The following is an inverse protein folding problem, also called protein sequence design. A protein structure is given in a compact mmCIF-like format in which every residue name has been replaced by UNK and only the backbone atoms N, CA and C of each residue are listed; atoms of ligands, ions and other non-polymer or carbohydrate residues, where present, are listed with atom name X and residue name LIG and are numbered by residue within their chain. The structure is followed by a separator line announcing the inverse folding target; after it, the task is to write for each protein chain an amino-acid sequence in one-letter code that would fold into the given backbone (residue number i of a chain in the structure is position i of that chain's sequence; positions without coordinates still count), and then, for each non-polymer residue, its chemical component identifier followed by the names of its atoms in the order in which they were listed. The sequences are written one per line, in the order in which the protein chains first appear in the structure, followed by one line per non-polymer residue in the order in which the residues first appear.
data_IF_554219955338
#
_entry.id   IF_554219955338
#
_cell.length_a   1.000
_cell.length_b   1.000
_cell.length_c   1.000
_cell.angle_alpha   90.00
_cell.angle_beta   90.00
_cell.angle_gamma   90.00
#
_symmetry.space_group_name_H-M   'P 1'
#
loop_
_entity.id
_entity.type
_entity.pdbx_description
1 polymer ?
#
# COMPACT_ATOMS: atom_id res chain seq x y z
N UNK A 1 38.54 61.20 -69.13
CA UNK A 1 38.92 62.51 -70.16
C UNK A 1 40.70 63.00 -70.15
N UNK A 2 41.39 62.68 -70.69
CA UNK A 2 42.85 63.69 -70.71
C UNK A 2 42.28 65.30 -71.12
N UNK A 3 43.80 65.43 -69.91
CA UNK A 3 43.66 67.36 -70.15
C UNK A 3 43.76 68.14 -71.55
N UNK A 4 44.68 67.03 -72.54
CA UNK A 4 44.47 67.28 -74.21
C UNK A 4 43.13 67.21 -74.75
N UNK A 5 42.39 66.48 -74.45
CA UNK A 5 41.10 66.28 -75.01
C UNK A 5 40.13 67.19 -74.38
N UNK A 6 40.08 67.31 -73.19
CA UNK A 6 39.36 68.62 -72.41
C UNK A 6 39.55 70.12 -73.37
N UNK A 7 40.84 70.53 -73.53
CA UNK A 7 41.80 71.53 -74.43
C UNK A 7 41.10 71.95 -75.60
N UNK A 8 41.22 70.51 -76.03
CA UNK A 8 40.87 70.67 -78.06
C UNK A 8 39.09 70.90 -78.19
N UNK A 9 38.36 69.79 -77.03
CA UNK A 9 36.79 70.63 -77.02
C UNK A 9 36.51 71.78 -76.49
N UNK A 10 37.19 72.07 -75.37
CA UNK A 10 37.02 73.78 -75.30
C UNK A 10 37.05 74.74 -76.39
N UNK A 11 38.38 74.35 -77.06
CA UNK A 11 38.49 75.51 -78.15
C UNK A 11 37.97 75.22 -79.48
N UNK A 12 37.35 73.74 -79.68
CA UNK A 12 36.46 73.67 -80.73
C UNK A 12 35.02 74.85 -80.65
N UNK A 13 34.81 75.00 -79.33
CA UNK A 13 33.76 75.81 -79.31
C UNK A 13 33.97 77.29 -79.42
N UNK A 14 35.00 78.08 -78.18
CA UNK A 14 35.29 78.69 -77.66
C UNK A 14 36.50 79.49 -78.90
N UNK A 15 36.91 78.72 -80.03
CA UNK A 15 37.76 79.58 -81.23
C UNK A 15 36.69 80.57 -82.44
N UNK A 16 35.81 79.43 -82.60
CA UNK A 16 34.23 79.91 -83.67
C UNK A 16 33.93 80.97 -82.98
N UNK A 17 33.51 81.25 -81.60
CA UNK A 17 32.34 82.08 -80.65
C UNK A 17 33.67 83.37 -80.55
N UNK A 18 34.80 83.03 -80.63
CA UNK A 18 35.89 84.00 -80.54
C UNK A 18 35.78 84.58 -81.74
N UNK A 19 36.10 83.82 -83.14
CA UNK A 19 36.04 84.39 -84.13
C UNK A 19 34.75 85.55 -84.72
N UNK A 20 33.63 85.44 -84.40
CA UNK A 20 32.50 85.24 -84.58
C UNK A 20 32.44 87.11 -83.72
N UNK A 21 32.52 87.41 -82.66
CA UNK A 21 33.00 88.02 -81.71
C UNK A 21 33.87 89.59 -82.58
N UNK A 22 35.15 88.82 -82.93
CA UNK A 22 36.40 89.77 -83.32
C UNK A 22 35.74 90.14 -84.82
N UNK A 23 34.88 89.32 -85.80
CA UNK A 23 34.04 89.88 -87.04
C UNK A 23 33.19 90.54 -86.42
N UNK A 24 32.78 90.88 -85.75
CA UNK A 24 31.46 91.47 -85.25
C UNK A 24 32.30 92.73 -84.64
N UNK A 25 33.10 92.98 -83.98
CA UNK A 25 33.20 93.96 -83.72
C UNK A 25 34.69 94.88 -85.02
N UNK A 26 34.88 94.43 -85.84
CA UNK A 26 35.75 94.39 -87.32
C UNK A 26 34.27 95.23 -88.02
N UNK A 27 33.58 94.21 -88.04
CA UNK A 27 32.28 95.34 -88.75
C UNK A 27 31.53 96.27 -88.44
N UNK A 28 31.61 96.66 -86.99
CA UNK A 28 30.72 97.54 -86.58
C UNK A 28 31.95 98.86 -86.31
N UNK A 29 32.70 98.36 -86.38
CA UNK A 29 34.13 99.37 -86.69
C UNK A 29 35.07 100.18 -87.78
N UNK A 30 34.44 99.30 -88.51
CA UNK A 30 35.09 99.85 -90.05
C UNK A 30 36.09 99.56 -90.34
N UNK A 31 36.55 98.20 -89.72
CA UNK A 31 37.95 97.97 -89.88
C UNK A 31 38.09 97.36 -91.28
N UNK A 32 39.03 97.49 -91.74
CA UNK A 32 38.88 96.65 -93.94
C UNK A 32 40.45 96.55 -93.89
N UNK A 33 40.82 95.42 -94.97
CA UNK A 33 41.84 95.11 -95.55
C UNK A 33 42.82 94.65 -94.43
N UNK A 34 44.18 94.81 -94.33
CA UNK A 34 45.32 94.33 -93.55
C UNK A 34 44.86 93.63 -92.22
N UNK A 35 44.37 94.96 -91.74
CA UNK A 35 44.08 95.68 -90.01
C UNK A 35 42.97 94.76 -89.56
N UNK A 36 41.85 94.45 -90.69
CA UNK A 36 41.29 93.62 -90.19
C UNK A 36 41.31 91.63 -89.89
N UNK A 37 42.42 91.18 -90.86
CA UNK A 37 42.46 90.12 -90.71
C UNK A 37 43.65 90.18 -89.50
N UNK A 38 44.18 91.41 -89.01
CA UNK A 38 45.70 91.51 -87.84
C UNK A 38 44.64 91.62 -86.85
N UNK A 39 43.71 92.16 -86.68
CA UNK A 39 42.78 92.38 -85.13
C UNK A 39 42.01 90.81 -84.82
N UNK A 40 41.34 89.93 -86.41
CA UNK A 40 40.81 88.88 -85.92
C UNK A 40 41.88 87.54 -84.99
N UNK A 41 43.41 87.51 -86.38
CA UNK A 41 44.23 86.75 -85.62
C UNK A 41 44.73 87.37 -84.22
N UNK A 42 45.04 88.55 -83.55
CA UNK A 42 44.95 89.01 -81.85
C UNK A 42 43.45 88.75 -81.67
N UNK A 43 42.67 88.61 -82.20
CA UNK A 43 41.65 88.12 -80.93
C UNK A 43 41.66 86.82 -81.04
N UNK A 44 41.78 85.69 -82.07
CA UNK A 44 41.52 84.24 -81.77
C UNK A 44 43.15 84.56 -81.24
N UNK A 45 44.18 84.30 -81.05
CA UNK A 45 45.59 84.54 -80.32
C UNK A 45 45.34 84.51 -79.18
N UNK A 46 45.10 85.76 -78.74
CA UNK A 46 44.46 85.70 -77.46
C UNK A 46 43.49 85.56 -76.58
N UNK A 47 42.04 85.32 -76.99
CA UNK A 47 41.36 84.26 -76.72
C UNK A 47 41.09 82.86 -77.02
N UNK A 48 41.82 82.19 -77.68
CA UNK A 48 42.62 80.97 -77.56
C UNK A 48 43.67 80.62 -76.22
N UNK A 49 44.57 81.80 -76.19
CA UNK A 49 45.09 81.53 -74.94
C UNK A 49 44.47 81.62 -73.53
N UNK A 50 43.71 82.47 -73.37
CA UNK A 50 42.72 82.65 -72.08
C UNK A 50 41.86 81.20 -72.13
N UNK A 51 41.07 80.77 -73.43
CA UNK A 51 40.46 79.76 -73.73
C UNK A 51 41.05 78.62 -73.18
N UNK A 52 42.53 78.34 -73.32
CA UNK A 52 43.51 77.09 -73.11
C UNK A 52 43.81 77.11 -71.32
N UNK A 53 43.83 78.65 -71.03
CA UNK A 53 43.98 79.40 -69.37
C UNK A 53 42.92 78.44 -68.87
N UNK A 54 41.62 78.89 -68.92
CA UNK A 54 40.35 78.31 -68.68
C UNK A 54 40.10 77.08 -68.70
N UNK A 55 40.28 76.77 -69.86
CA UNK A 55 39.96 74.97 -69.79
C UNK A 55 41.39 74.42 -68.81
N UNK A 56 42.26 74.56 -68.66
CA UNK A 56 43.64 74.16 -67.68
C UNK A 56 42.86 74.42 -66.41
N UNK A 57 42.49 75.10 -65.89
CA UNK A 57 41.47 75.79 -64.72
C UNK A 57 40.86 75.26 -64.62
N UNK A 58 39.78 74.90 -65.47
CA UNK A 58 38.44 74.29 -65.03
C UNK A 58 38.94 72.28 -64.99
N UNK A 59 39.24 72.03 -65.96
CA UNK A 59 40.35 70.65 -65.87
C UNK A 59 40.33 70.49 -64.54
N UNK A 60 41.43 71.40 -63.76
CA UNK A 60 42.23 70.76 -62.82
C UNK A 60 41.33 71.26 -61.23
N UNK A 61 40.45 72.06 -61.73
CA UNK A 61 39.62 72.04 -60.66
C UNK A 61 38.17 71.18 -60.65
N UNK A 62 37.43 70.89 -61.56
CA UNK A 62 36.67 69.83 -61.57
C UNK A 62 36.59 68.20 -62.50
N UNK A 63 37.00 68.65 -63.59
CA UNK A 63 37.45 67.60 -64.33
C UNK A 63 38.24 66.50 -63.73
N UNK A 64 39.24 66.90 -63.41
CA UNK A 64 40.45 65.84 -62.78
C UNK A 64 39.97 65.31 -61.08
N UNK A 65 39.25 66.28 -60.53
CA UNK A 65 39.19 65.54 -59.02
C UNK A 65 37.63 64.42 -59.40
N UNK A 66 36.53 64.52 -60.38
CA UNK A 66 35.58 64.08 -60.36
C UNK A 66 36.36 62.93 -60.61
N UNK A 67 37.18 62.88 -61.85
CA UNK A 67 37.82 61.21 -62.28
C UNK A 67 38.13 60.16 -61.07
N UNK A 68 38.81 61.23 -60.04
CA UNK A 68 39.42 60.07 -58.71
C UNK A 68 37.97 60.07 -58.11
N UNK A 69 37.28 61.07 -57.78
CA UNK A 69 36.35 60.36 -57.04
C UNK A 69 35.74 59.23 -58.12
N UNK A 70 35.02 59.60 -59.53
CA UNK A 70 34.93 58.30 -60.16
C UNK A 70 35.63 56.74 -59.88
N UNK A 71 36.78 56.97 -59.72
CA UNK A 71 37.57 55.76 -60.10
C UNK A 71 37.47 54.88 -58.70
N UNK A 72 37.30 55.70 -57.40
CA UNK A 72 36.78 54.87 -56.09
C UNK A 72 35.45 54.65 -55.69
N UNK A 73 34.51 55.09 -56.25
CA UNK A 73 33.34 55.10 -56.71
C UNK A 73 32.67 53.72 -57.15
N UNK A 74 33.94 53.69 -58.34
CA UNK A 74 33.74 51.87 -58.90
C UNK A 74 34.57 51.19 -58.02
N UNK A 75 35.55 51.13 -57.90
CA UNK A 75 36.18 50.43 -56.45
C UNK A 75 35.05 50.26 -55.48
N UNK A 76 34.45 51.24 -54.48
CA UNK A 76 33.10 51.11 -53.39
C UNK A 76 32.17 50.12 -54.28
N UNK A 77 31.85 50.41 -55.62
CA UNK A 77 30.84 49.57 -56.21
C UNK A 77 31.45 48.24 -56.46
N UNK A 78 32.32 47.64 -56.20
CA UNK A 78 33.02 47.04 -56.53
C UNK A 78 32.64 45.94 -55.83
N UNK A 79 32.53 46.54 -54.20
CA UNK A 79 32.37 46.28 -52.33
C UNK A 79 33.69 46.18 -52.05
N UNK A 80 34.91 46.84 -52.54
CA UNK A 80 35.92 47.38 -52.05
C UNK A 80 35.17 48.58 -50.71
N UNK A 81 35.16 48.49 -49.46
CA UNK A 81 35.06 49.50 -48.49
C UNK A 81 36.44 49.87 -47.62
N UNK A 82 37.58 49.47 -48.27
CA UNK A 82 38.66 50.27 -47.80
C UNK A 82 38.84 51.01 -48.28
N UNK A 83 38.32 51.43 -49.39
CA UNK A 83 38.86 52.49 -50.68
C UNK A 83 38.08 53.72 -49.83
N UNK A 84 39.05 55.24 -49.64
CA UNK A 84 38.33 56.32 -49.32
C UNK A 84 39.19 57.35 -50.63
N UNK A 85 37.96 57.99 -50.65
CA UNK A 85 38.50 59.02 -51.67
C UNK A 85 39.20 60.38 -51.22
N UNK A 86 40.67 60.61 -51.67
CA UNK A 86 41.84 61.48 -51.63
C UNK A 86 41.26 62.54 -50.99
N UNK A 87 41.08 63.13 -50.08
CA UNK A 87 40.57 65.27 -49.95
C UNK A 87 41.68 66.02 -50.26
N UNK A 88 43.06 65.52 -50.54
CA UNK A 88 43.91 66.64 -51.09
C UNK A 88 43.92 66.71 -52.68
N UNK A 89 43.26 65.16 -53.12
CA UNK A 89 43.76 65.39 -54.88
C UNK A 89 42.00 66.05 -55.22
N UNK A 90 40.84 66.11 -54.49
CA UNK A 90 39.80 66.63 -54.83
C UNK A 90 39.14 68.01 -54.93
N UNK A 91 40.33 68.98 -54.31
CA UNK A 91 40.33 70.25 -54.15
C UNK A 91 38.33 71.16 -53.86
N UNK A 92 38.08 71.78 -55.11
CA UNK A 92 36.48 72.26 -54.60
C UNK A 92 35.81 71.08 -54.59
N UNK A 93 36.02 69.62 -54.86
CA UNK A 93 34.87 68.66 -54.75
C UNK A 93 34.93 67.62 -52.98
N UNK A 94 35.98 68.64 -52.53
CA UNK A 94 36.03 67.97 -50.89
C UNK A 94 34.77 67.59 -50.54
N UNK A 95 33.75 68.84 -50.08
CA UNK A 95 32.22 68.58 -49.74
C UNK A 95 31.70 67.38 -50.40
N UNK A 96 31.91 67.26 -51.19
CA UNK A 96 31.03 65.45 -51.92
C UNK A 96 32.38 64.59 -51.39
N UNK A 97 33.39 64.50 -51.26
CA UNK A 97 34.05 63.36 -51.15
C UNK A 97 34.43 63.27 -49.39
N UNK A 98 33.84 64.06 -48.92
CA UNK A 98 34.02 63.84 -47.16
C UNK A 98 32.79 62.89 -47.13
N UNK A 99 31.21 63.48 -47.74
CA UNK A 99 29.96 62.75 -47.43
C UNK A 99 29.91 60.76 -48.63
N UNK A 100 30.71 61.05 -49.40
CA UNK A 100 31.40 60.06 -49.75
C UNK A 100 32.02 59.06 -49.09
N UNK A 101 33.46 59.42 -48.08
CA UNK A 101 34.08 58.58 -47.69
C UNK A 101 32.90 58.28 -46.05
N UNK A 102 32.28 58.95 -45.47
CA UNK A 102 31.23 58.92 -44.44
C UNK A 102 30.45 58.24 -44.29
N UNK A 103 30.07 58.05 -46.19
CA UNK A 103 28.63 56.92 -46.46
C UNK A 103 29.47 55.90 -46.96
N UNK A 104 30.35 55.71 -47.00
CA UNK A 104 31.75 54.30 -47.07
C UNK A 104 31.71 54.08 -45.80
N UNK A 105 31.88 54.44 -45.02
CA UNK A 105 32.74 54.45 -42.92
C UNK A 105 31.01 53.71 -41.93
N UNK A 106 30.07 54.50 -42.97
CA UNK A 106 28.33 54.17 -42.08
C UNK A 106 28.31 52.66 -42.56
N UNK A 107 28.24 52.56 -43.98
CA UNK A 107 28.07 50.65 -44.90
C UNK A 107 28.95 50.24 -44.43
N UNK A 108 30.10 50.56 -44.33
CA UNK A 108 31.09 49.39 -43.56
C UNK A 108 31.00 49.17 -42.36
N UNK A 109 30.32 49.58 -41.32
CA UNK A 109 30.12 49.79 -39.80
C UNK A 109 28.44 48.79 -40.09
N UNK A 110 27.57 49.31 -40.75
CA UNK A 110 26.34 48.23 -41.46
C UNK A 110 26.54 46.80 -41.14
N UNK A 111 27.28 46.33 -42.64
CA UNK A 111 28.19 45.12 -43.01
C UNK A 111 28.98 44.66 -41.78
N UNK A 112 29.44 45.11 -41.33
CA UNK A 112 30.64 44.80 -40.02
C UNK A 112 29.26 44.11 -38.91
N UNK A 113 28.17 44.75 -38.53
CA UNK A 113 27.55 44.49 -37.30
C UNK A 113 26.56 43.35 -38.32
N UNK A 114 26.21 43.17 -39.52
CA UNK A 114 25.35 42.26 -39.70
C UNK A 114 26.20 41.20 -40.34
N UNK A 115 27.51 40.64 -40.49
CA UNK A 115 28.04 39.59 -40.77
C UNK A 115 28.14 39.08 -39.31
N UNK A 116 28.37 40.36 -38.21
CA UNK A 116 29.12 39.60 -36.30
C UNK A 116 27.08 38.64 -36.25
N UNK A 117 26.02 39.30 -36.57
CA UNK A 117 24.97 38.74 -36.40
C UNK A 117 24.38 37.77 -36.97
N UNK A 118 24.89 37.38 -38.50
CA UNK A 118 24.78 36.46 -39.11
C UNK A 118 25.90 35.38 -38.88
N UNK A 119 26.85 35.66 -38.03
CA UNK A 119 28.03 34.49 -37.44
C UNK A 119 27.09 34.01 -36.05
N UNK A 120 26.39 34.70 -35.13
CA UNK A 120 25.68 34.18 -33.66
C UNK A 120 24.26 34.07 -34.20
N UNK A 121 23.52 34.06 -35.54
CA UNK A 121 22.88 33.59 -35.64
C UNK A 121 22.87 31.82 -36.49
N UNK A 122 24.06 31.49 -36.91
CA UNK A 122 24.31 29.95 -36.84
C UNK A 122 25.20 29.29 -35.41
N UNK A 123 25.59 30.11 -35.06
CA UNK A 123 25.90 29.63 -33.49
C UNK A 123 24.64 29.07 -32.86
N UNK A 124 23.65 30.39 -32.56
CA UNK A 124 22.09 29.91 -32.07
C UNK A 124 21.30 28.69 -32.87
N UNK A 125 21.25 28.93 -33.81
CA UNK A 125 20.71 27.49 -34.96
C UNK A 125 21.95 26.10 -34.38
N UNK A 126 22.53 26.19 -34.18
CA UNK A 126 23.50 24.74 -33.59
C UNK A 126 23.32 24.36 -32.18
N UNK A 127 22.92 25.62 -31.48
CA UNK A 127 22.75 25.59 -29.79
C UNK A 127 21.02 25.12 -29.96
N UNK A 128 20.19 24.94 -30.73
CA UNK A 128 18.90 24.99 -30.80
C UNK A 128 18.63 23.87 -31.48
N UNK A 129 19.13 23.43 -31.97
CA UNK A 129 19.37 22.16 -32.51
C UNK A 129 19.64 20.98 -31.74
N UNK A 130 20.63 21.48 -30.97
CA UNK A 130 21.36 20.69 -29.72
C UNK A 130 20.16 20.18 -28.86
N UNK A 131 19.82 21.07 -28.64
CA UNK A 131 18.52 21.45 -27.38
C UNK A 131 17.40 20.70 -27.92
N UNK A 132 17.11 20.99 -28.96
CA UNK A 132 15.87 19.97 -29.57
C UNK A 132 16.19 18.30 -29.37
N UNK A 133 17.29 18.18 -30.05
CA UNK A 133 17.71 16.46 -29.77
C UNK A 133 17.69 15.82 -28.45
N UNK A 134 18.11 17.23 -27.55
CA UNK A 134 18.19 16.37 -26.48
C UNK A 134 17.26 16.31 -25.43
N UNK A 135 15.90 17.20 -25.83
CA UNK A 135 14.79 17.70 -25.38
C UNK A 135 14.11 16.09 -26.34
N UNK A 136 13.86 15.88 -27.55
CA UNK A 136 13.65 14.61 -27.92
C UNK A 136 14.33 13.06 -27.27
N UNK A 137 14.85 13.44 -26.96
CA UNK A 137 15.27 11.87 -26.03
C UNK A 137 14.92 12.11 -24.66
N UNK A 138 14.87 13.31 -24.27
CA UNK A 138 14.06 12.91 -23.05
C UNK A 138 12.68 12.55 -23.11
N UNK A 139 12.03 13.21 -24.13
CA UNK A 139 10.37 12.89 -24.21
C UNK A 139 10.44 10.99 -24.73
N UNK A 140 11.18 10.85 -25.57
CA UNK A 140 11.36 9.04 -25.86
C UNK A 140 11.22 8.52 -24.18
N UNK A 141 12.09 8.97 -23.40
CA UNK A 141 12.10 8.53 -22.24
C UNK A 141 10.69 8.35 -21.38
N UNK A 142 10.27 9.54 -21.51
CA UNK A 142 9.46 9.82 -20.74
C UNK A 142 8.19 8.97 -21.53
N UNK A 143 7.87 8.73 -22.72
CA UNK A 143 7.04 7.83 -23.86
C UNK A 143 7.28 6.05 -23.31
N UNK A 144 8.47 5.93 -22.89
CA UNK A 144 9.04 4.43 -22.41
C UNK A 144 8.04 4.18 -20.77
N UNK A 145 8.35 5.41 -20.33
CA UNK A 145 8.41 5.53 -18.88
C UNK A 145 6.50 4.84 -18.96
N UNK A 146 5.55 6.19 -19.62
CA UNK A 146 4.48 5.78 -19.83
C UNK A 146 3.98 4.53 -20.32
N UNK A 147 4.47 3.55 -21.56
CA UNK A 147 3.99 2.50 -21.39
C UNK A 147 4.34 1.37 -19.91
N UNK A 148 5.31 1.84 -19.18
CA UNK A 148 5.43 0.67 -18.37
C UNK A 148 4.31 1.08 -17.14
N UNK A 149 4.43 1.98 -16.58
CA UNK A 149 2.92 2.53 -16.04
C UNK A 149 1.71 2.17 -16.62
N UNK A 150 1.76 2.04 -17.96
CA UNK A 150 0.32 1.75 -18.54
C UNK A 150 0.49 0.12 -18.08
N UNK A 151 1.15 -0.26 -18.31
CA UNK A 151 1.05 -2.02 -18.16
C UNK A 151 1.23 -2.35 -16.33
N UNK A 152 2.11 -1.40 -15.89
CA UNK A 152 2.10 -1.89 -14.06
C UNK A 152 0.29 -1.78 -13.52
N UNK A 153 -0.29 -0.33 -14.17
CA UNK A 153 -1.37 -0.03 -14.16
C UNK A 153 -2.59 -1.10 -14.32
N UNK A 154 -2.49 -1.77 -15.51
CA UNK A 154 -3.15 -3.29 -16.27
C UNK A 154 -3.15 -4.06 -15.34
N UNK A 155 -1.28 -4.65 -14.67
CA UNK A 155 -1.69 -5.77 -13.56
C UNK A 155 -2.10 -4.87 -12.08
N UNK A 156 -2.19 -3.82 -11.56
CA UNK A 156 -2.69 -3.56 -10.83
C UNK A 156 -4.70 -3.36 -10.81
N UNK A 157 -4.77 -3.33 -12.03
CA UNK A 157 -6.34 -3.76 -11.86
C UNK A 157 -6.17 -5.58 -11.68
N UNK A 158 -5.75 -6.21 -12.05
CA UNK A 158 -5.62 -7.69 -12.03
C UNK A 158 -5.91 -7.51 -10.20
N UNK A 159 -4.71 -7.52 -9.33
CA UNK A 159 -4.52 -7.30 -8.23
C UNK A 159 -5.58 -6.44 -7.31
N UNK A 160 -6.39 -5.99 -7.80
CA UNK A 160 -7.51 -5.14 -7.21
C UNK A 160 -8.81 -6.36 -7.74
N UNK A 161 -8.72 -6.42 -8.58
CA UNK A 161 -9.87 -7.73 -8.64
C UNK A 161 -9.63 -9.08 -7.58
N UNK A 162 -8.55 -9.76 -7.76
CA UNK A 162 -7.87 -11.18 -7.05
C UNK A 162 -8.01 -10.73 -5.15
N UNK A 163 -7.85 -9.21 -4.95
CA UNK A 163 -7.88 -8.75 -3.75
C UNK A 163 -9.46 -8.66 -3.22
N UNK A 164 -10.08 -8.05 -3.91
CA UNK A 164 -11.58 -8.20 -3.41
C UNK A 164 -12.22 -9.47 -3.68
N UNK A 165 -12.16 -10.29 -4.63
CA UNK A 165 -12.36 -11.98 -4.52
C UNK A 165 -11.93 -12.18 -2.88
N UNK A 166 -10.95 -12.30 -2.57
CA UNK A 166 -10.48 -12.84 -1.37
C UNK A 166 -11.24 -12.28 -0.41
N UNK A 167 -11.56 -10.91 0.07
CA UNK A 167 -12.33 -10.21 0.84
C UNK A 167 -13.64 -10.54 0.68
N UNK A 168 -14.24 -10.97 -0.29
CA UNK A 168 -15.55 -11.68 -0.07
C UNK A 168 -15.49 -12.80 0.30
N UNK A 169 -14.24 -13.59 0.26
CA UNK A 169 -14.13 -15.29 0.63
C UNK A 169 -14.00 -15.08 2.21
N UNK A 170 -13.52 -14.13 2.75
CA UNK A 170 -13.25 -14.01 3.80
C UNK A 170 -14.25 -13.90 4.43
N UNK A 171 -15.29 -12.36 4.21
CA UNK A 171 -16.81 -11.97 4.55
C UNK A 171 -17.77 -13.37 4.78
N UNK A 172 -17.37 -14.52 3.56
CA UNK A 172 -18.06 -15.46 4.08
C UNK A 172 -17.96 -16.46 5.06
N UNK A 173 -16.46 -16.02 5.43
CA UNK A 173 -15.88 -17.13 5.97
C UNK A 173 -16.38 -16.62 7.98
N UNK A 174 -15.99 -15.12 8.04
CA UNK A 174 -16.69 -14.55 8.99
C UNK A 174 -17.82 -15.12 9.43
N UNK A 175 -18.95 -14.92 8.34
CA UNK A 175 -20.37 -15.64 8.83
C UNK A 175 -20.79 -16.75 8.88
N UNK A 176 -19.85 -17.46 8.50
CA UNK A 176 -19.55 -19.10 9.04
C UNK A 176 -19.15 -19.36 10.65
N UNK A 177 -18.04 -18.30 10.52
CA UNK A 177 -17.77 -18.59 12.02
C UNK A 177 -18.51 -17.94 13.11
N UNK A 178 -19.50 -16.51 12.81
CA UNK A 178 -20.35 -16.27 13.37
C UNK A 178 -21.55 -16.95 13.93
N UNK A 179 -22.23 -18.12 12.71
CA UNK A 179 -22.78 -18.89 12.88
C UNK A 179 -22.89 -20.21 13.78
N UNK A 180 -21.40 -20.68 13.70
CA UNK A 180 -20.58 -21.88 14.26
C UNK A 180 -20.60 -21.58 16.19
N UNK A 181 -20.10 -20.36 16.02
CA UNK A 181 -20.18 -19.69 17.31
C UNK A 181 -21.68 -19.44 17.86
N UNK A 182 -22.54 -19.26 17.43
CA UNK A 182 -23.77 -19.18 18.13
C UNK A 182 -24.42 -20.87 18.19
N UNK A 183 -23.62 -21.73 17.27
CA UNK A 183 -24.28 -23.15 17.62
C UNK A 183 -23.63 -23.23 18.70
N UNK A 184 -21.96 -23.21 19.21
CA UNK A 184 -21.12 -23.30 20.22
C UNK A 184 -21.61 -23.26 21.30
N UNK A 185 -22.50 -21.40 21.19
CA UNK A 185 -23.43 -21.18 22.32
C UNK A 185 -24.27 -21.93 23.25
N UNK A 186 -25.15 -21.98 21.97
CA UNK A 186 -26.67 -22.83 22.25
C UNK A 186 -26.10 -24.09 23.32
N UNK A 187 -25.53 -24.93 22.45
CA UNK A 187 -24.78 -26.30 22.99
C UNK A 187 -24.41 -26.28 24.43
N UNK A 188 -23.24 -25.09 24.77
CA UNK A 188 -22.71 -24.79 26.20
C UNK A 188 -23.75 -24.74 27.08
N UNK A 189 -25.18 -23.90 26.77
CA UNK A 189 -25.85 -23.89 27.69
C UNK A 189 -26.78 -24.76 27.84
N UNK A 190 -26.97 -25.67 26.95
CA UNK A 190 -27.83 -27.13 27.27
C UNK A 190 -26.95 -28.19 27.91
N UNK A 191 -25.52 -27.64 27.92
CA UNK A 191 -24.23 -28.65 28.62
C UNK A 191 -24.59 -28.36 29.52
N UNK A 192 -24.85 -26.68 30.05
CA UNK A 192 -24.84 -26.33 31.51
C UNK A 192 -26.28 -26.89 32.63
N UNK A 193 -27.24 -26.86 31.47
CA UNK A 193 -28.31 -27.32 32.03
C UNK A 193 -28.30 -28.74 32.49
N UNK A 194 -27.76 -29.45 31.74
CA UNK A 194 -27.39 -31.31 31.78
C UNK A 194 -26.60 -31.22 33.19
N UNK A 195 -25.58 -30.58 33.25
CA UNK A 195 -24.16 -30.61 34.36
C UNK A 195 -24.76 -30.19 35.54
N UNK A 196 -26.04 -29.24 35.39
CA UNK A 196 -26.76 -28.36 36.76
C UNK A 196 -27.94 -29.62 37.54
N UNK A 197 -28.76 -30.51 36.35
CA UNK A 197 -29.74 -30.75 37.17
C UNK A 197 -28.80 -32.36 37.26
N UNK A 198 -27.68 -32.78 36.65
CA UNK A 198 -26.67 -33.72 36.96
C UNK A 198 -26.59 -33.79 38.77
N UNK A 199 -25.83 -32.39 39.14
CA UNK A 199 -25.50 -31.60 40.27
C UNK A 199 -26.62 -32.35 41.13
N UNK A 200 -28.09 -32.00 40.93
CA UNK A 200 -28.93 -31.72 41.80
C UNK A 200 -29.33 -33.97 41.89
N UNK A 201 -29.54 -34.24 41.03
CA UNK A 201 -29.14 -35.70 40.91
C UNK A 201 -27.95 -36.23 42.13
N UNK A 202 -27.31 -36.09 42.20
CA UNK A 202 -26.02 -36.18 42.75
C UNK A 202 -26.56 -36.34 44.53
N UNK A 203 -26.83 -34.63 44.66
CA UNK A 203 -27.26 -34.36 45.89
C UNK A 203 -28.28 -35.30 46.52
N UNK A 204 -29.64 -35.91 45.85
CA UNK A 204 -30.62 -36.43 45.98
C UNK A 204 -29.80 -38.13 46.53
N UNK A 205 -28.72 -38.59 45.66
CA UNK A 205 -28.58 -39.47 45.64
C UNK A 205 -27.33 -39.82 47.15
N UNK A 206 -26.78 -38.75 47.35
CA UNK A 206 -26.12 -38.54 48.59
C UNK A 206 -26.76 -38.71 49.91
N UNK A 207 -28.04 -37.95 50.24
CA UNK A 207 -29.10 -37.51 50.89
C UNK A 207 -30.03 -39.62 50.81
N UNK A 208 -30.06 -39.91 49.70
CA UNK A 208 -30.71 -41.54 49.65
C UNK A 208 -29.58 -42.56 50.37
N UNK A 209 -28.20 -41.99 50.21
CA UNK A 209 -27.27 -42.84 50.69
C UNK A 209 -26.68 -42.44 52.40
N UNK A 210 -26.71 -41.89 53.24
CA UNK A 210 -27.00 -41.15 54.35
C UNK A 210 -28.55 -41.83 54.83
N UNK A 211 -29.61 -41.79 54.34
CA UNK A 211 -30.53 -42.58 54.87
C UNK A 211 -30.14 -44.18 55.04
N UNK A 212 -29.77 -44.47 54.06
CA UNK A 212 -29.20 -45.83 53.92
C UNK A 212 -28.46 -46.38 55.12
N UNK A 213 -27.47 -45.57 55.33
CA UNK A 213 -26.27 -45.69 56.14
C UNK A 213 -26.89 -45.72 57.47
N UNK A 214 -27.74 -44.38 58.29
CA UNK A 214 -28.95 -44.51 59.43
C UNK A 214 -29.43 -46.20 59.59
N UNK A 215 -30.02 -46.19 58.46
CA UNK A 215 -30.89 -47.63 58.74
C UNK A 215 -30.22 -48.87 58.88
N UNK A 216 -29.33 -49.08 58.40
CA UNK A 216 -28.19 -49.83 58.30
C UNK A 216 -27.74 -50.08 60.25
N UNK A 217 -27.20 -48.85 60.33
CA UNK A 217 -26.93 -48.74 61.99
C UNK A 217 -27.72 -49.11 62.62
N UNK A 218 -29.00 -48.40 62.64
CA UNK A 218 -30.28 -49.14 63.31
C UNK A 218 -30.44 -50.03 63.50
N UNK A 219 -30.74 -51.20 62.58
CA UNK A 219 -30.82 -52.08 61.92
C UNK A 219 -29.64 -53.23 62.73
N UNK A 220 -28.58 -52.92 62.81
CA UNK A 220 -27.46 -53.37 62.99
C UNK A 220 -27.72 -53.33 65.15
N UNK A 221 -28.17 -52.15 65.79
CA UNK A 221 -28.38 -52.43 67.21
C UNK A 221 -29.77 -53.37 67.22
N UNK A 222 -31.00 -53.24 66.81
CA UNK A 222 -31.94 -54.03 67.16
C UNK A 222 -30.99 -55.50 66.93
N UNK A 223 -30.59 -55.78 66.26
CA UNK A 223 -29.97 -57.54 65.53
C UNK A 223 -29.12 -57.56 67.34
N UNK A 224 -28.35 -56.49 67.50
CA UNK A 224 -27.11 -56.89 68.87
C UNK A 224 -28.09 -57.09 69.65
N UNK A 225 -29.08 -56.67 70.12
CA UNK A 225 -30.35 -56.56 70.78
C UNK A 225 -30.91 -57.77 70.97
N UNK A 226 -31.24 -58.39 69.63
CA UNK A 226 -31.65 -59.74 69.72
C UNK A 226 -30.53 -60.79 70.31
N UNK A 227 -29.28 -60.84 69.39
CA UNK A 227 -28.26 -61.62 70.09
C UNK A 227 -28.36 -61.54 71.93
N UNK A 228 -28.03 -60.12 72.33
CA UNK A 228 -27.90 -60.13 73.93
C UNK A 228 -29.45 -60.87 74.42
N UNK A 229 -30.54 -60.85 74.26
CA UNK A 229 -31.79 -61.66 74.63
C UNK A 229 -31.90 -62.98 74.03
N UNK A 230 -31.07 -63.30 73.10
CA UNK A 230 -30.95 -65.01 73.06
C UNK A 230 -29.78 -65.71 73.91
N UNK A 231 -28.45 -64.83 74.32
CA UNK A 231 -28.13 -65.19 75.47
C UNK A 231 -28.83 -64.82 77.16
N UNK A 232 -29.21 -64.52 77.00
CA UNK A 232 -29.75 -64.72 78.49
C UNK A 232 -31.05 -65.65 78.33
N UNK A 233 -31.80 -66.00 76.93
CA UNK A 233 -33.11 -66.87 77.21
C UNK A 233 -32.12 -68.40 77.10
N UNK A 234 -30.46 -68.48 76.75
CA UNK A 234 -29.91 -69.47 76.92
C UNK A 234 -29.47 -69.98 78.05
N UNK A 235 -29.28 -68.67 78.89
CA UNK A 235 -29.09 -68.34 80.57
C UNK A 235 -30.39 -69.40 81.14
N UNK A 236 -31.40 -68.99 80.62
CA UNK A 236 -32.56 -69.68 81.50
C UNK A 236 -32.79 -71.24 81.08
N UNK A 237 -32.56 -71.41 79.74
CA UNK A 237 -32.78 -73.16 79.07
C UNK A 237 -31.77 -73.83 80.01
N UNK A 238 -30.51 -73.17 80.23
CA UNK A 238 -29.43 -73.68 81.53
C UNK A 238 -30.22 -74.05 82.51
N UNK A 239 -30.53 -73.26 83.13
CA UNK A 239 -31.43 -72.97 84.78
C UNK A 239 -32.61 -74.29 84.81
N UNK A 240 -33.52 -73.98 83.62
CA UNK A 240 -34.51 -74.81 83.10
C UNK A 240 -33.91 -76.44 83.14
N UNK A 241 -32.90 -76.93 82.37
CA UNK A 241 -32.24 -77.97 82.21
C UNK A 241 -31.96 -78.41 83.81
N UNK A 242 -30.86 -77.54 84.23
CA UNK A 242 -30.93 -77.74 85.59
C UNK A 242 -32.03 -78.74 86.16
N UNK A 243 -32.59 -77.54 86.91
CA UNK A 243 -34.26 -78.11 87.77
C UNK A 243 -34.70 -78.99 86.79
N UNK A 244 -34.98 -79.64 86.27
CA UNK A 244 -35.68 -80.64 85.54
C UNK A 244 -34.69 -81.90 85.84
N UNK A 245 -33.43 -81.78 85.54
CA UNK A 245 -32.15 -82.97 86.22
C UNK A 245 -32.88 -82.94 87.57
N UNK A 246 -32.31 -81.83 88.47
CA UNK A 246 -33.04 -82.04 89.89
C UNK A 246 -33.95 -82.54 90.22
N UNK A 247 -34.97 -82.31 89.66
CA UNK A 247 -36.52 -82.80 89.59
C UNK A 247 -36.26 -84.40 89.31
N UNK A 248 -35.68 -84.77 88.31
CA UNK A 248 -35.55 -85.91 87.79
C UNK A 248 -34.49 -87.03 88.55
N UNK A 249 -33.87 -86.52 89.44
CA UNK A 249 -33.10 -87.12 90.51
C UNK A 249 -33.85 -87.03 91.85
N UNK A 250 -34.96 -86.04 92.31
CA UNK A 250 -35.76 -86.27 93.20
C UNK A 250 -37.04 -86.86 93.12
N UNK A 251 -37.65 -87.50 91.94
CA UNK A 251 -38.41 -88.14 91.71
C UNK A 251 -38.44 -89.17 91.30
N UNK A 252 -36.62 -89.82 91.30
CA UNK A 252 -35.91 -91.25 91.03
C UNK A 252 -36.17 -91.94 92.55
N UNK A 253 -35.46 -90.49 93.29
CA UNK A 253 -35.19 -91.18 95.33
C UNK A 253 -36.89 -90.97 95.66
N UNK A 254 -37.47 -90.18 95.60
CA UNK A 254 -39.19 -90.54 95.50
C UNK A 254 -40.07 -91.99 94.85
N UNK A 255 -39.61 -92.16 93.98
CA UNK A 255 -39.90 -93.73 93.31
C UNK A 255 -39.47 -94.76 94.44
N UNK A 256 -37.99 -94.88 94.83
CA UNK A 256 -37.07 -96.09 95.07
C UNK A 256 -37.58 -96.34 96.44
N UNK A 257 -38.02 -94.84 97.41
CA UNK A 257 -38.33 -94.73 98.58
C UNK A 257 -39.92 -95.29 98.57
N UNK A 258 -40.59 -95.09 97.84
CA UNK A 258 -41.76 -95.54 97.59
C UNK A 258 -41.98 -97.31 97.18
N UNK A 259 -40.69 -97.73 96.79
CA UNK A 259 -40.91 -98.55 95.94
C UNK A 259 -40.48 -99.96 98.01
N UNK A 260 -39.30 -98.88 98.34
CA UNK A 260 -39.25 -99.13 99.75
C UNK A 260 -40.22 -99.74 100.86
N UNK A 261 -41.71 -98.74 100.40
CA UNK A 261 -42.67 -98.70 101.32
C UNK A 261 -43.74 -99.51 101.29
N UNK A 262 -43.46 -100.68 99.68
CA UNK A 262 -44.04 -102.16 99.69
C UNK A 262 -45.50 -101.47 99.48
N UNK A 263 -46.50 -102.43 99.77
CA UNK A 263 -47.99 -101.68 99.53
C UNK A 263 -48.22 -100.70 99.79
N UNK A 264 -47.58 -99.95 100.90
CA UNK A 264 -48.33 -98.58 101.56
C UNK A 264 -47.68 -97.18 100.57
N UNK A 265 -46.80 -97.67 99.49
CA UNK A 265 -45.90 -96.61 99.40
C UNK A 265 -46.46 -96.90 97.51
N UNK A 266 -47.55 -97.53 96.61
CA UNK A 266 -48.03 -97.80 95.87
C UNK A 266 -48.73 -96.46 95.10
N UNK A 267 -49.12 -95.55 95.96
CA UNK A 267 -49.75 -94.91 95.10
C UNK A 267 -48.67 -93.53 94.60
N UNK A 268 -47.70 -93.15 95.81
CA UNK A 268 -46.50 -92.52 95.73
C UNK A 268 -45.64 -92.65 94.76
N UNK A 269 -45.66 -93.62 94.67
CA UNK A 269 -44.45 -94.58 93.41
C UNK A 269 -45.15 -94.10 91.99
N UNK A 270 -46.56 -94.12 91.78
CA UNK A 270 -47.01 -93.76 90.09
C UNK A 270 -47.29 -92.43 90.26
N UNK A 271 -47.06 -91.38 91.20
CA UNK A 271 -46.64 -90.04 91.05
C UNK A 271 -45.20 -89.51 90.78
N UNK A 272 -44.39 -90.46 91.61
CA UNK A 272 -43.05 -90.13 91.49
C UNK A 272 -42.63 -90.73 89.82
N UNK A 273 -42.90 -91.79 89.24
CA UNK A 273 -42.80 -92.23 88.09
C UNK A 273 -43.50 -90.93 87.38
N UNK A 274 -44.60 -90.41 87.44
CA UNK A 274 -44.99 -89.64 86.91
C UNK A 274 -44.18 -88.00 86.98
N UNK A 275 -44.17 -88.07 87.52
CA UNK A 275 -43.22 -86.60 87.97
C UNK A 275 -41.47 -87.02 87.48
N UNK A 276 -41.46 -88.07 87.27
CA UNK A 276 -39.87 -88.49 86.68
C UNK A 276 -40.06 -88.09 85.17
N UNK A 277 -41.33 -88.85 84.53
CA UNK A 277 -41.49 -88.43 83.20
C UNK A 277 -41.47 -87.03 83.14
N UNK A 278 -42.37 -86.25 83.44
CA UNK A 278 -42.50 -84.97 83.22
C UNK A 278 -41.42 -83.96 83.37
N UNK A 279 -40.48 -84.55 84.61
CA UNK A 279 -39.21 -83.73 84.34
C UNK A 279 -37.82 -84.39 83.17
N UNK A 280 -38.51 -85.39 83.01
CA UNK A 280 -37.14 -86.19 81.99
C UNK A 280 -37.59 -85.42 80.33
N UNK A 281 -39.24 -85.05 80.25
CA UNK A 281 -40.12 -84.09 78.76
C UNK A 281 -39.52 -82.59 78.75
N UNK A 282 -39.48 -82.50 80.62
CA UNK A 282 -39.08 -80.59 80.47
C UNK A 282 -37.56 -80.53 79.75
N UNK A 283 -36.30 -81.83 79.94
CA UNK A 283 -35.27 -81.24 80.10
C UNK A 283 -34.91 -81.71 78.61
N UNK A 284 -35.78 -82.81 78.15
CA UNK A 284 -36.02 -82.74 76.51
C UNK A 284 -36.34 -81.65 75.55
N UNK A 285 -37.43 -80.94 76.57
CA UNK A 285 -37.62 -79.63 76.12
C UNK A 285 -36.97 -78.53 75.80
N UNK A 286 -36.24 -78.69 76.83
CA UNK A 286 -35.34 -77.34 77.24
C UNK A 286 -33.99 -77.53 76.52
N UNK A 287 -33.60 -78.94 76.37
CA UNK A 287 -32.48 -79.21 75.35
C UNK A 287 -32.80 -78.49 73.89
N UNK A 288 -33.82 -78.88 73.41
CA UNK A 288 -34.17 -78.42 72.03
C UNK A 288 -34.83 -76.91 71.74
N UNK A 289 -34.82 -76.03 73.22
CA UNK A 289 -35.19 -74.70 73.11
C UNK A 289 -33.52 -74.20 72.81
N UNK A 290 -32.52 -74.85 73.99
CA UNK A 290 -31.01 -74.48 73.87
C UNK A 290 -30.48 -74.80 72.24
N UNK A 291 -31.02 -75.72 71.68
CA UNK A 291 -30.59 -75.51 69.96
C UNK A 291 -31.07 -74.58 69.38
N UNK A 292 -32.48 -74.09 69.50
CA UNK A 292 -32.66 -73.00 68.13
C UNK A 292 -32.52 -71.91 69.28
N UNK A 293 -32.40 -71.45 69.95
CA UNK A 293 -31.33 -70.82 70.76
C UNK A 293 -29.88 -70.44 70.25
N UNK A 294 -28.78 -71.62 70.12
CA UNK A 294 -28.03 -71.50 69.73
C UNK A 294 -27.75 -71.18 67.84
N UNK A 295 -28.67 -72.06 67.45
CA UNK A 295 -29.16 -71.68 66.22
C UNK A 295 -29.11 -70.00 65.81
N UNK A 296 -30.61 -69.33 66.89
CA UNK A 296 -30.49 -67.65 66.53
C UNK A 296 -29.41 -66.72 66.60
N UNK A 297 -28.35 -67.24 68.03
CA UNK A 297 -27.45 -66.32 68.13
C UNK A 297 -26.42 -66.59 67.27
N UNK A 298 -25.75 -67.72 66.29
CA UNK A 298 -24.95 -68.04 65.05
C UNK A 298 -25.63 -66.78 64.08
N UNK A 299 -26.78 -67.14 63.84
CA UNK A 299 -27.58 -66.30 62.95
C UNK A 299 -27.59 -64.94 63.41
N UNK A 300 -27.29 -64.63 64.50
CA UNK A 300 -27.42 -62.87 64.72
C UNK A 300 -26.05 -62.75 64.49
N UNK A 301 -25.15 -63.15 65.11
CA UNK A 301 -23.50 -63.33 64.44
C UNK A 301 -23.36 -63.07 63.32
N UNK A 302 -23.68 -64.27 62.30
CA UNK A 302 -23.63 -63.74 61.01
C UNK A 302 -24.11 -62.65 60.36
N UNK A 303 -25.03 -62.14 60.69
CA UNK A 303 -26.16 -61.33 60.60
C UNK A 303 -25.13 -59.75 60.78
N UNK A 304 -24.42 -59.76 61.91
CA UNK A 304 -23.96 -58.57 62.70
C UNK A 304 -22.77 -58.39 61.51
N UNK A 305 -22.08 -59.45 61.28
CA UNK A 305 -21.32 -59.35 60.45
C UNK A 305 -21.72 -59.03 58.85
N UNK A 306 -22.51 -59.15 58.68
CA UNK A 306 -23.09 -59.05 57.32
C UNK A 306 -23.46 -57.56 57.13
N UNK A 307 -24.04 -57.05 58.14
CA UNK A 307 -24.31 -55.59 58.76
C UNK A 307 -23.13 -54.96 58.74
N UNK A 308 -22.01 -54.99 59.06
CA UNK A 308 -20.77 -54.48 59.04
C UNK A 308 -20.36 -54.33 58.07
N UNK A 309 -20.35 -55.26 56.74
CA UNK A 309 -19.84 -55.20 55.61
C UNK A 309 -20.70 -54.54 54.37
N UNK A 310 -21.92 -54.54 54.95
CA UNK A 310 -22.92 -53.68 54.17
C UNK A 310 -22.58 -51.86 54.47
N UNK A 311 -22.75 -51.79 55.80
CA UNK A 311 -22.16 -50.48 55.94
C UNK A 311 -20.76 -49.59 55.55
N UNK A 312 -19.72 -50.85 55.41
CA UNK A 312 -18.82 -50.02 54.62
C UNK A 312 -18.99 -50.23 53.30
N UNK A 313 -19.37 -50.87 52.73
CA UNK A 313 -20.37 -50.73 51.17
C UNK A 313 -21.15 -49.52 50.81
N UNK A 314 -21.73 -49.25 51.94
CA UNK A 314 -22.01 -47.99 52.02
C UNK A 314 -21.31 -46.52 52.17
N UNK A 315 -20.42 -46.76 52.73
CA UNK A 315 -19.20 -45.97 52.99
C UNK A 315 -18.79 -45.40 51.82
N UNK A 316 -17.72 -46.44 50.97
CA UNK A 316 -17.61 -46.78 49.75
C UNK A 316 -18.38 -46.13 48.81
N UNK A 317 -19.82 -46.11 48.72
CA UNK A 317 -20.91 -45.49 47.90
C UNK A 317 -21.04 -43.91 47.74
N UNK A 318 -20.91 -43.83 48.93
CA UNK A 318 -20.90 -42.27 49.07
C UNK A 318 -19.82 -41.35 48.87
N UNK A 319 -18.65 -42.39 48.81
CA UNK A 319 -17.00 -41.81 48.60
C UNK A 319 -17.47 -41.40 46.76
N UNK A 320 -17.93 -42.81 46.35
CA UNK A 320 -18.40 -42.51 44.90
C UNK A 320 -19.01 -41.34 44.38
N UNK A 321 -20.44 -41.34 45.52
CA UNK A 321 -21.41 -39.98 45.02
C UNK A 321 -20.82 -38.98 45.23
N UNK A 322 -19.83 -38.53 45.77
CA UNK A 322 -19.24 -37.37 46.55
C UNK A 322 -18.11 -37.08 45.27
N UNK A 323 -17.64 -37.99 44.62
CA UNK A 323 -16.28 -38.08 43.64
C UNK A 323 -17.30 -37.27 42.12
N UNK A 324 -18.53 -38.42 41.87
CA UNK A 324 -19.20 -37.75 40.98
C UNK A 324 -19.74 -36.29 41.40
N UNK A 325 -20.42 -35.57 42.23
CA UNK A 325 -20.89 -34.55 42.79
C UNK A 325 -19.48 -33.44 41.90
N UNK A 326 -18.25 -33.81 42.60
CA UNK A 326 -17.48 -33.17 41.96
C UNK A 326 -16.85 -33.12 40.71
N UNK A 327 -17.32 -33.81 39.94
CA UNK A 327 -16.99 -33.91 38.75
C UNK A 327 -18.05 -33.27 37.90
N UNK A 328 -19.55 -33.05 37.91
CA UNK A 328 -20.37 -32.32 37.67
C UNK A 328 -20.28 -30.69 38.29
N UNK A 329 -19.89 -30.53 38.94
CA UNK A 329 -19.42 -29.41 39.36
C UNK A 329 -17.97 -28.55 38.39
N UNK A 330 -17.00 -29.25 38.08
CA UNK A 330 -15.81 -29.28 37.51
C UNK A 330 -16.74 -28.96 36.18
N UNK A 331 -17.38 -30.20 35.25
CA UNK A 331 -18.29 -29.80 33.93
C UNK A 331 -18.66 -28.43 34.51
N UNK A 332 -19.45 -28.27 35.11
CA UNK A 332 -20.42 -26.43 35.03
C UNK A 332 -19.69 -25.14 34.95
N UNK A 333 -18.22 -25.37 35.52
CA UNK A 333 -16.71 -24.54 35.68
C UNK A 333 -16.66 -24.51 34.01
N UNK A 334 -16.43 -25.14 33.72
CA UNK A 334 -15.40 -25.81 32.24
C UNK A 334 -16.65 -25.14 31.45
N UNK A 335 -17.70 -25.09 31.29
CA UNK A 335 -19.05 -24.33 30.45
C UNK A 335 -19.42 -23.68 30.45
N UNK A 336 -18.75 -22.70 31.92
CA UNK A 336 -18.53 -21.42 31.84
C UNK A 336 -17.77 -20.56 31.44
N UNK A 337 -16.33 -21.44 31.24
CA UNK A 337 -15.04 -20.74 31.06
C UNK A 337 -15.17 -20.36 28.90
N UNK A 338 -15.64 -21.88 28.70
CA UNK A 338 -16.12 -22.26 27.44
C UNK A 338 -17.14 -20.79 26.88
N UNK A 339 -18.00 -20.28 27.96
CA UNK A 339 -19.25 -19.46 27.36
C UNK A 339 -18.22 -18.10 27.23
N UNK A 340 -17.37 -17.58 28.32
CA UNK A 340 -16.69 -16.64 28.22
C UNK A 340 -15.93 -16.77 27.03
N UNK A 341 -15.00 -17.61 26.68
CA UNK A 341 -14.43 -17.72 24.96
C UNK A 341 -15.29 -17.38 23.58
N UNK A 342 -16.47 -18.24 23.74
CA UNK A 342 -17.75 -17.97 22.44
C UNK A 342 -17.88 -16.42 22.76
N UNK A 343 -17.78 -15.65 23.97
CA UNK A 343 -18.24 -13.76 24.09
C UNK A 343 -17.06 -13.46 23.04
N UNK A 344 -15.47 -14.26 23.55
CA UNK A 344 -14.54 -13.10 23.27
C UNK A 344 -14.63 -13.07 21.67
N UNK A 345 -14.87 -14.59 21.34
CA UNK A 345 -14.70 -14.69 19.80
C UNK A 345 -15.66 -14.45 18.97
N UNK A 346 -16.92 -14.02 19.67
CA UNK A 346 -18.07 -13.62 18.73
C UNK A 346 -17.74 -11.75 19.17
N UNK A 347 -16.93 -11.51 19.70
CA UNK A 347 -16.22 -9.92 19.84
C UNK A 347 -15.23 -10.33 18.61
N UNK A 348 -14.23 -10.64 18.49
CA UNK A 348 -13.17 -10.75 17.43
C UNK A 348 -14.07 -11.01 16.36
N UNK A 349 -14.82 -11.60 15.57
CA UNK A 349 -15.66 -11.75 14.35
C UNK A 349 -16.23 -10.49 13.81
N UNK A 350 -16.85 -9.58 15.21
CA UNK A 350 -17.70 -8.37 15.07
C UNK A 350 -16.36 -7.39 14.52
N UNK A 351 -15.05 -7.34 15.12
CA UNK A 351 -14.35 -6.53 14.75
C UNK A 351 -13.49 -6.95 13.23
N UNK A 352 -13.07 -8.27 12.90
CA UNK A 352 -12.74 -8.71 11.76
C UNK A 352 -14.01 -8.13 10.49
N UNK A 353 -15.14 -8.73 11.16
CA UNK A 353 -16.12 -8.09 9.51
C UNK A 353 -16.08 -6.53 9.29
N UNK A 354 -16.00 -5.67 11.04
CA UNK A 354 -16.04 -4.30 10.33
C UNK A 354 -14.67 -3.91 9.88
N UNK A 355 -13.45 -4.83 9.75
CA UNK A 355 -12.35 -4.51 9.39
C UNK A 355 -12.72 -4.66 7.78
N UNK A 356 -12.50 -6.00 7.68
CA UNK A 356 -13.09 -6.23 6.31
C UNK A 356 -14.52 -5.34 5.26
N UNK A 357 -15.22 -4.82 5.70
CA UNK A 357 -15.90 -3.48 5.26
C UNK A 357 -15.25 -2.41 4.98
N UNK A 358 -13.73 -2.14 6.16
CA UNK A 358 -13.23 -1.41 5.70
C UNK A 358 -12.11 -1.78 4.73
N UNK A 359 -11.07 -2.53 4.57
CA UNK A 359 -10.21 -3.02 3.31
C UNK A 359 -11.53 -3.28 2.17
N UNK A 360 -12.43 -3.65 2.20
CA UNK A 360 -13.65 -3.20 0.96
C UNK A 360 -13.59 -2.06 0.39
N UNK A 361 -13.69 -1.09 1.04
CA UNK A 361 -13.72 0.28 0.77
C UNK A 361 -12.58 0.63 0.30
N UNK A 362 -11.44 0.44 0.91
CA UNK A 362 -10.02 0.62 0.58
C UNK A 362 -9.73 0.24 -1.09
N UNK A 363 -10.12 -1.15 -1.69
CA UNK A 363 -10.29 -1.53 -2.86
C UNK A 363 -10.91 -1.17 -3.43
N UNK A 364 -12.50 -0.31 -3.30
CA UNK A 364 -13.15 0.17 -4.61
C UNK A 364 -11.86 1.81 -4.58
N UNK A 365 -11.69 1.99 -3.57
CA UNK A 365 -10.85 3.42 -3.31
C UNK A 365 -9.61 3.22 -4.99
N UNK A 366 -8.93 2.25 -4.30
CA UNK A 366 -7.88 1.43 -5.48
C UNK A 366 -7.81 1.55 -6.61
N UNK A 367 -8.90 1.35 -6.77
CA UNK A 367 -9.53 0.81 -8.61
C UNK A 367 -9.82 2.07 -9.26
N UNK A 368 -10.48 3.23 -8.27
CA UNK A 368 -10.53 4.32 -9.40
C UNK A 368 -9.43 5.07 -8.82
N UNK A 369 -8.52 5.10 -8.13
CA UNK A 369 -6.61 5.42 -8.62
C UNK A 369 -6.04 4.83 -9.48
N UNK A 370 -6.43 3.86 -9.74
CA UNK A 370 -5.55 2.92 -10.99
C UNK A 370 -6.30 3.14 -12.29
N UNK A 371 -7.54 3.77 -12.50
CA UNK A 371 -8.55 4.19 -13.73
C UNK A 371 -7.83 5.81 -14.14
N UNK A 372 -7.47 6.24 -13.15
CA UNK A 372 -7.34 7.67 -13.06
C UNK A 372 -5.95 7.28 -13.79
N UNK A 373 -4.64 6.84 -12.97
CA UNK A 373 -3.43 6.68 -13.14
C UNK A 373 -3.40 5.85 -14.85
N UNK A 374 -4.56 5.50 -15.56
CA UNK A 374 -4.60 4.76 -16.90
C UNK A 374 -4.98 5.80 -17.98
N UNK A 375 -5.94 6.89 -17.49
CA UNK A 375 -6.24 7.60 -17.98
C UNK A 375 -5.29 8.95 -17.93
N UNK A 376 -4.56 9.15 -16.92
CA UNK A 376 -3.07 9.93 -16.96
C UNK A 376 -2.23 9.88 -18.10
N UNK A 377 -1.48 8.35 -17.73
CA UNK A 377 -0.50 7.86 -18.60
C UNK A 377 -1.18 8.05 -20.25
N UNK A 378 -2.27 7.99 -20.23
CA UNK A 378 -2.75 8.10 -21.88
C UNK A 378 -2.57 9.40 -22.30
N UNK A 379 -3.02 10.89 -21.82
CA UNK A 379 -2.85 11.78 -22.11
C UNK A 379 -1.63 12.41 -21.58
N UNK A 380 -0.56 12.34 -21.07
CA UNK A 380 1.03 12.14 -20.95
C UNK A 380 1.53 11.76 -22.54
N UNK A 381 1.01 10.46 -22.75
CA UNK A 381 1.64 9.69 -23.64
C UNK A 381 1.27 10.83 -25.35
N UNK A 382 -0.39 10.98 -25.55
CA UNK A 382 -0.60 12.06 -26.55
C UNK A 382 0.50 13.44 -26.00
N UNK A 383 0.36 13.91 -25.10
CA UNK A 383 1.09 15.18 -25.07
C UNK A 383 3.00 15.22 -25.41
N UNK A 384 3.30 13.98 -25.24
CA UNK A 384 4.73 13.30 -25.72
C UNK A 384 5.04 13.50 -26.81
N UNK A 385 3.76 12.73 -27.57
CA UNK A 385 3.82 12.60 -29.53
C UNK A 385 3.61 14.14 -29.85
N UNK A 386 2.55 14.70 -29.21
CA UNK A 386 2.79 16.33 -29.80
C UNK A 386 4.52 17.30 -29.93
N UNK A 387 5.07 16.67 -28.42
CA UNK A 387 6.20 16.90 -28.24
C UNK A 387 7.48 17.06 -28.98
N UNK A 388 7.37 15.44 -29.16
CA UNK A 388 8.65 15.07 -30.47
C UNK A 388 8.14 15.65 -31.71
N UNK A 389 6.84 16.14 -32.02
CA UNK A 389 6.59 16.67 -33.20
C UNK A 389 7.14 18.09 -33.08
N UNK A 390 6.57 18.66 -32.37
CA UNK A 390 7.39 20.00 -31.73
C UNK A 390 8.79 20.25 -32.03
N UNK A 391 9.55 19.45 -31.63
CA UNK A 391 10.95 19.08 -31.64
C UNK A 391 12.04 19.05 -33.14
N UNK A 392 10.70 18.37 -33.96
CA UNK A 392 11.55 18.12 -34.95
C UNK A 392 10.84 19.44 -35.99
N UNK A 393 9.95 19.72 -35.46
CA UNK A 393 9.53 22.06 -36.03
C UNK A 393 10.79 22.86 -36.10
N UNK A 394 11.27 22.61 -34.77
CA UNK A 394 12.57 23.48 -34.08
C UNK A 394 13.59 22.90 -34.92
N UNK A 395 13.94 21.78 -34.64
CA UNK A 395 15.18 21.37 -35.38
C UNK A 395 14.94 21.96 -37.09
N UNK A 396 14.27 21.47 -38.09
CA UNK A 396 13.74 21.80 -38.82
C UNK A 396 13.88 23.48 -39.52
N UNK A 397 13.79 24.11 -38.60
CA UNK A 397 13.55 25.90 -38.47
C UNK A 397 14.66 26.37 -38.20
N UNK A 398 15.70 25.72 -37.18
CA UNK A 398 16.96 26.04 -36.73
C UNK A 398 18.13 25.64 -38.10
N UNK A 399 17.29 24.51 -38.38
CA UNK A 399 18.03 24.36 -39.61
C UNK A 399 18.15 24.97 -40.79
N UNK A 400 16.65 25.82 -41.23
CA UNK A 400 16.96 26.92 -42.20
C UNK A 400 17.28 28.23 -42.14
N UNK A 401 17.57 28.95 -40.10
CA UNK A 401 18.21 29.89 -39.88
C UNK A 401 19.43 29.80 -40.21
N UNK A 402 20.49 28.58 -39.92
CA UNK A 402 21.37 28.51 -40.23
C UNK A 402 22.05 28.68 -41.43
N UNK A 403 21.42 27.87 -42.53
CA UNK A 403 21.57 27.99 -43.92
C UNK A 403 21.28 29.74 -44.47
N UNK A 404 19.97 30.26 -44.22
CA UNK A 404 19.81 31.89 -44.29
C UNK A 404 20.70 33.02 -43.94
N UNK A 405 21.31 32.22 -42.19
CA UNK A 405 22.53 32.62 -42.09
C UNK A 405 23.95 32.60 -43.24
N UNK A 406 24.35 31.08 -43.40
CA UNK A 406 25.51 31.11 -44.01
C UNK A 406 25.25 32.00 -45.46
N UNK A 407 24.12 31.55 -46.31
CA UNK A 407 23.86 32.41 -47.69
C UNK A 407 24.21 34.12 -47.54
N UNK A 408 23.60 34.77 -46.51
CA UNK A 408 23.71 36.06 -45.85
C UNK A 408 25.22 36.41 -45.32
N UNK A 409 25.97 35.57 -45.11
CA UNK A 409 27.33 35.42 -44.89
C UNK A 409 28.34 35.29 -46.14
N UNK A 410 27.61 34.35 -46.95
CA UNK A 410 28.40 34.65 -48.40
C UNK A 410 28.05 35.88 -49.40
N UNK A 411 27.15 35.97 -49.11
CA UNK A 411 26.64 37.81 -49.74
C UNK A 411 27.66 38.74 -48.98
N UNK A 412 27.62 38.57 -47.88
CA UNK A 412 28.53 39.81 -47.37
C UNK A 412 29.80 39.56 -47.28
N UNK A 413 30.50 38.47 -48.10
CA UNK A 413 31.85 38.27 -48.16
C UNK A 413 32.07 38.82 -49.42
N UNK A 414 31.61 39.14 -50.82
CA UNK A 414 32.05 40.49 -51.39
C UNK A 414 32.27 41.50 -51.09
N UNK A 415 32.18 42.03 -50.26
CA UNK A 415 32.37 43.46 -49.35
C UNK A 415 33.83 43.08 -48.72
N UNK A 416 34.73 43.68 -49.30
CA UNK A 416 36.27 43.71 -48.98
C UNK A 416 36.57 45.27 -47.73
N UNK A 417 37.51 44.82 -46.71
CA UNK A 417 37.69 45.98 -45.93
C UNK A 417 36.99 46.44 -45.02
N UNK A 418 36.21 44.92 -44.56
CA UNK A 418 35.33 45.22 -43.25
C UNK A 418 36.14 44.17 -42.30
#
# INVERSE_FOLDING_TARGET
MSLRSYIIRTLLVVVPGIFLIGFGICLANGVAGKAFWMTIAGVILFGGLLGILSATLNYRRFVAPISVINSHLQEITNGDLSTRVPLDKVRELKPIAVCINKMVETWAEVIANVKRHSHEMVSFSEQLTHIAEQTTKATEQIASTMEDIAAGSEQQVKSVQETSASMNEISNGLSQVAANTQQVSVSAGETFVKAKAGTQSIEKMEEQMRFIHQHVESLGQVVKGLGERSNEIGQITQVITGIASQTNLLALNAAIEAARAGEQGRGFAVVADEVRKLAEQSAESAQQISQLIAQIQEETENTIISMQTVTEEVAQGLDVVNSAGESFEQIRKSVNEVTEQIEQVSAAVQQMTAGTQQIAKSINNMAFVVEESSAASLNISASTEEQMTSMKEITSSASALSKMAEELQSLLNKFKGI
#
